data_IF_993419803179
#
_entry.id   IF_993419803179
#
_cell.length_a   1.000
_cell.length_b   1.000
_cell.length_c   1.000
_cell.angle_alpha   90.00
_cell.angle_beta   90.00
_cell.angle_gamma   90.00
#
_symmetry.space_group_name_H-M   'P 1'
#
loop_
_entity.id
_entity.type
_entity.pdbx_description
1 polymer ?
#
# COMPACT_ATOMS: atom_id res chain seq x y z
N UNK A 1 -10.58 4.37 16.83
CA UNK A 1 -9.40 2.95 16.65
C UNK A 1 -8.36 3.59 17.66
N UNK A 2 -8.07 2.76 18.16
CA UNK A 2 -6.19 3.14 18.55
C UNK A 2 -5.42 3.43 17.87
N UNK A 3 -4.55 4.13 18.45
CA UNK A 3 -2.85 4.15 17.03
C UNK A 3 -2.32 3.44 16.75
N UNK A 4 -2.47 2.10 17.74
CA UNK A 4 -1.89 0.51 17.03
C UNK A 4 -2.70 0.24 16.16
N UNK A 5 -3.62 0.37 16.15
CA UNK A 5 -4.84 -0.23 15.23
C UNK A 5 -4.22 0.65 13.61
N UNK A 6 -4.08 1.69 13.21
CA UNK A 6 -3.34 2.13 11.98
C UNK A 6 -2.16 1.87 11.50
N UNK A 7 -0.86 1.31 12.88
CA UNK A 7 0.16 0.92 12.54
C UNK A 7 -0.05 -0.47 12.23
N UNK A 8 -1.11 -1.20 12.76
CA UNK A 8 -0.83 -2.51 12.59
C UNK A 8 -1.35 -2.99 11.36
N UNK A 9 -2.65 -2.19 10.75
CA UNK A 9 -3.53 -2.19 9.40
C UNK A 9 -2.52 -1.51 7.98
N UNK A 10 -1.12 -1.08 8.43
CA UNK A 10 -0.46 -0.12 7.58
C UNK A 10 0.57 -1.55 7.01
N UNK A 11 1.30 -1.71 8.15
CA UNK A 11 2.03 -3.06 8.50
C UNK A 11 1.45 -4.37 7.37
N UNK A 12 0.46 -4.72 8.11
CA UNK A 12 -0.28 -6.03 7.40
C UNK A 12 -0.42 -5.47 6.14
N UNK A 13 -1.30 -4.20 5.29
CA UNK A 13 -1.18 -3.83 4.04
C UNK A 13 0.09 -4.06 3.02
N UNK A 14 1.10 -3.57 3.95
CA UNK A 14 1.99 -3.72 3.02
C UNK A 14 3.22 -4.67 2.93
N UNK A 15 2.84 -5.81 4.27
CA UNK A 15 3.54 -7.11 3.81
C UNK A 15 2.35 -8.26 2.42
N UNK A 16 0.87 -8.08 3.04
CA UNK A 16 0.10 -8.15 1.26
C UNK A 16 0.84 -7.79 0.28
N UNK A 17 0.71 -6.80 0.48
CA UNK A 17 1.46 -5.67 -0.79
C UNK A 17 2.40 -6.39 -1.44
N UNK A 18 3.78 -6.69 -0.59
CA UNK A 18 5.11 -7.42 -0.48
C UNK A 18 4.88 -8.44 -1.65
N UNK A 19 4.32 -9.36 -0.62
CA UNK A 19 3.83 -10.82 -0.91
C UNK A 19 3.26 -11.02 -2.54
N UNK A 20 2.10 -10.31 -2.68
CA UNK A 20 1.60 -10.35 -3.83
C UNK A 20 2.17 -9.61 -5.25
N UNK A 21 3.04 -8.77 -4.73
CA UNK A 21 3.67 -8.21 -6.04
C UNK A 21 4.92 -9.36 -6.29
N UNK A 22 5.20 -9.72 -5.60
CA UNK A 22 6.90 -10.68 -5.70
C UNK A 22 5.59 -12.38 -6.11
N UNK A 23 4.86 -13.14 -5.67
CA UNK A 23 4.25 -13.91 -6.69
C UNK A 23 3.73 -13.50 -7.70
N UNK A 24 2.96 -12.17 -7.95
CA UNK A 24 2.37 -11.87 -9.16
C UNK A 24 3.39 -11.67 -10.21
N UNK A 25 4.37 -11.12 -10.16
CA UNK A 25 5.73 -10.89 -10.92
C UNK A 25 6.30 -12.80 -11.51
N UNK A 26 6.33 -13.72 -10.28
CA UNK A 26 6.53 -14.79 -10.94
C UNK A 26 5.90 -15.75 -11.47
N UNK A 27 4.24 -15.19 -11.40
CA UNK A 27 3.01 -15.44 -12.70
C UNK A 27 3.21 -15.47 -13.53
N UNK A 28 4.04 -14.04 -13.63
CA UNK A 28 4.17 -13.66 -15.02
C UNK A 28 3.37 -12.61 -15.33
N UNK A 29 2.56 -12.01 -14.17
CA UNK A 29 2.22 -10.21 -14.72
C UNK A 29 3.27 -8.98 -14.62
N UNK A 30 3.24 -8.37 -15.99
CA UNK A 30 4.15 -7.76 -16.39
C UNK A 30 4.00 -6.55 -15.20
N UNK A 31 5.14 -6.19 -14.52
CA UNK A 31 5.23 -5.04 -14.03
C UNK A 31 5.18 -3.60 -14.92
N UNK A 32 4.46 -2.83 -14.79
CA UNK A 32 4.68 -1.41 -15.62
C UNK A 32 5.47 -0.48 -15.13
N UNK A 33 6.38 -0.83 -14.13
CA UNK A 33 7.64 0.26 -14.00
C UNK A 33 8.72 -0.65 -13.89
N UNK A 34 9.91 -0.11 -14.44
CA UNK A 34 11.20 -0.77 -14.96
C UNK A 34 12.04 -1.03 -13.28
N UNK A 35 11.76 0.35 -12.68
CA UNK A 35 12.79 0.49 -11.03
C UNK A 35 12.30 -0.93 -10.05
N UNK A 36 10.67 -1.45 -10.34
CA UNK A 36 10.61 -2.35 -9.71
C UNK A 36 10.15 -3.61 -10.03
N UNK A 37 10.65 -3.49 -11.65
CA UNK A 37 11.14 -4.98 -12.52
C UNK A 37 12.71 -5.41 -12.20
N UNK A 38 13.19 -4.04 -11.76
CA UNK A 38 14.97 -4.46 -11.76
C UNK A 38 15.19 -5.07 -9.74
N UNK A 39 14.17 -4.58 -9.13
CA UNK A 39 14.37 -4.91 -7.74
C UNK A 39 14.17 -6.26 -7.61
N UNK A 40 13.01 -6.56 -8.57
CA UNK A 40 12.73 -8.00 -8.69
C UNK A 40 13.77 -8.86 -8.95
N UNK A 41 14.37 -8.14 -9.49
CA UNK A 41 15.45 -9.19 -10.11
C UNK A 41 16.21 -10.15 -8.65
N UNK A 42 16.57 -8.94 -7.68
CA UNK A 42 16.83 -9.88 -6.76
C UNK A 42 15.98 -9.46 -5.18
N UNK A 43 15.94 -10.64 -4.80
CA UNK A 43 14.96 -10.46 -3.32
C UNK A 43 15.39 -9.67 -2.45
N UNK A 44 16.56 -9.66 -2.25
CA UNK A 44 16.77 -8.54 -1.00
C UNK A 44 16.47 -7.00 -1.13
N UNK A 45 17.09 -6.54 -2.71
CA UNK A 45 16.49 -5.23 -2.78
C UNK A 45 15.43 -5.05 -2.68
N UNK A 46 14.26 -6.01 -3.24
CA UNK A 46 13.03 -6.32 -3.32
C UNK A 46 12.44 -5.98 -1.82
N UNK A 47 12.57 -7.23 -1.25
CA UNK A 47 11.97 -6.85 0.37
C UNK A 47 12.38 -5.65 1.13
N UNK A 48 14.27 -5.38 1.09
CA UNK A 48 14.70 -4.86 1.73
C UNK A 48 13.90 -2.95 1.07
N UNK A 49 13.83 -3.10 0.18
CA UNK A 49 13.51 -1.56 -0.50
C UNK A 49 12.08 -1.46 0.42
N UNK A 50 11.05 -2.62 -0.03
CA UNK A 50 9.89 -2.70 0.85
C UNK A 50 9.98 -2.35 2.16
N UNK A 51 10.77 -3.10 3.13
CA UNK A 51 10.98 -3.19 4.39
C UNK A 51 10.77 -1.72 4.87
N UNK A 52 12.44 -0.97 4.27
CA UNK A 52 12.45 0.61 4.36
C UNK A 52 11.09 1.29 4.04
N UNK A 53 10.59 1.58 3.17
CA UNK A 53 9.41 1.96 2.90
C UNK A 53 8.52 2.02 4.07
N UNK A 54 8.21 0.59 4.01
CA UNK A 54 7.15 0.22 5.52
C UNK A 54 7.23 0.96 6.50
N UNK A 55 8.79 0.90 6.98
CA UNK A 55 9.20 1.49 8.45
C UNK A 55 9.00 3.01 8.03
N UNK A 56 9.42 3.83 6.79
CA UNK A 56 8.89 5.15 6.99
C UNK A 56 7.79 5.43 6.93
N UNK A 57 6.65 4.39 6.19
CA UNK A 57 5.25 4.96 6.38
C UNK A 57 4.55 4.99 7.81
N UNK A 58 5.24 3.68 8.63
CA UNK A 58 4.94 3.61 10.20
C UNK A 58 5.62 4.63 10.93
N UNK A 59 6.37 5.50 10.59
CA UNK A 59 7.23 6.53 11.40
C UNK A 59 6.49 7.54 11.17
N UNK A 60 5.73 8.17 10.08
CA UNK A 60 4.85 9.00 9.77
C UNK A 60 3.63 8.83 10.38
N UNK A 61 2.98 7.64 10.55
CA UNK A 61 1.77 7.22 11.07
C UNK A 61 1.68 7.41 12.87
N UNK A 62 2.95 7.13 13.13
CA UNK A 62 3.41 7.30 14.38
C UNK A 62 3.48 8.57 14.76
N UNK A 63 3.98 9.71 14.29
CA UNK A 63 4.43 10.98 14.08
C UNK A 63 3.00 11.21 14.21
N UNK A 64 2.26 11.12 13.28
CA UNK A 64 0.97 11.98 12.40
C UNK A 64 0.02 11.35 13.97
N UNK A 65 0.11 10.22 14.54
CA UNK A 65 -1.08 10.09 16.06
C UNK A 65 0.01 10.56 17.31
N UNK A 66 1.21 10.87 17.47
CA UNK A 66 1.39 11.93 18.77
C UNK A 66 1.14 13.38 18.24
N UNK A 67 0.75 13.89 17.10
CA UNK A 67 1.04 15.15 17.01
C UNK A 67 -0.89 15.49 16.64
N UNK A 68 -1.71 13.92 16.55
CA UNK A 68 -3.53 14.38 17.31
C UNK A 68 -3.90 15.33 18.35
N UNK A 69 -2.76 15.27 19.41
CA UNK A 69 -3.16 16.19 20.04
C UNK A 69 -2.90 17.24 20.24
N UNK A 70 -2.55 17.73 19.04
CA UNK A 70 -2.13 19.36 18.65
C UNK A 70 -3.23 19.66 18.09
N UNK A 71 -3.64 18.83 16.88
CA UNK A 71 -4.48 18.92 15.93
C UNK A 71 -5.03 17.74 15.32
N UNK A 72 -6.92 17.45 15.92
CA UNK A 72 -7.48 15.97 14.92
C UNK A 72 -7.22 15.99 13.35
N UNK A 73 -6.53 17.23 12.69
CA UNK A 73 -6.20 16.52 11.52
C UNK A 73 -5.47 15.76 11.17
N UNK A 74 -4.37 15.91 12.19
CA UNK A 74 -2.66 14.84 12.14
C UNK A 74 -3.59 13.40 12.17
N UNK A 75 -4.61 13.18 12.35
CA UNK A 75 -5.62 11.64 12.53
C UNK A 75 -5.78 11.51 11.22
N UNK A 76 -6.23 12.58 9.93
CA UNK A 76 -6.57 12.28 8.56
C UNK A 76 -4.94 11.84 7.97
N UNK A 77 -4.11 12.58 8.40
CA UNK A 77 -2.63 11.75 7.72
C UNK A 77 -2.38 10.22 7.98
N UNK A 78 -2.77 9.84 9.33
CA UNK A 78 -2.65 8.18 9.56
C UNK A 78 -3.88 7.63 8.74
N UNK A 79 -5.23 8.00 8.47
CA UNK A 79 -5.93 7.41 7.67
C UNK A 79 -5.32 7.24 6.49
N UNK A 80 -5.15 8.36 5.62
CA UNK A 80 -4.31 8.65 4.64
C UNK A 80 -3.57 7.52 4.46
N UNK A 81 -2.58 7.30 4.97
CA UNK A 81 -1.70 6.46 4.82
C UNK A 81 -1.84 5.05 4.72
N UNK A 82 -3.05 4.45 5.78
CA UNK A 82 -3.57 3.46 5.19
C UNK A 82 -4.18 3.23 4.60
N UNK A 83 -5.03 4.06 4.20
CA UNK A 83 -5.79 3.68 2.64
C UNK A 83 -4.96 3.63 1.20
N UNK A 84 -3.97 4.73 1.22
CA UNK A 84 -3.21 4.76 0.06
C UNK A 84 -2.36 3.37 0.29
N UNK A 85 -1.65 2.96 1.43
CA UNK A 85 -1.66 1.20 0.88
C UNK A 85 -2.32 0.51 0.95
N UNK A 86 -3.50 0.39 0.72
CA UNK A 86 -4.58 -0.71 0.98
C UNK A 86 -4.64 -0.64 -0.65
N UNK A 87 -4.64 0.42 -1.53
CA UNK A 87 -4.66 0.76 -2.89
C UNK A 87 -3.93 -0.98 -3.69
N UNK A 88 -2.67 -0.61 -3.75
CA UNK A 88 -1.75 -1.49 -4.10
C UNK A 88 -1.90 -2.98 -3.70
N UNK A 89 -2.38 -3.17 -2.32
CA UNK A 89 -2.44 -4.19 -1.78
C UNK A 89 -3.56 -5.36 -1.92
N UNK A 90 -4.77 -3.89 -1.74
CA UNK A 90 -5.48 -4.72 -2.68
C UNK A 90 -5.74 -5.25 -4.41
N UNK A 91 -5.31 -4.38 -5.11
CA UNK A 91 -5.21 -4.50 -6.41
C UNK A 91 -4.46 -5.67 -6.92
N UNK A 92 -3.25 -6.05 -5.77
CA UNK A 92 -2.43 -7.54 -6.25
C UNK A 92 -3.22 -8.33 -6.09
N UNK A 93 -3.85 -8.74 -4.99
CA UNK A 93 -4.38 -9.19 -4.13
C UNK A 93 -5.78 -9.75 -5.54
N UNK A 94 -6.85 -9.09 -5.95
CA UNK A 94 -7.67 -9.04 -6.84
C UNK A 94 -6.90 -9.46 -8.39
N UNK A 95 -5.82 -9.07 -8.48
CA UNK A 95 -4.96 -9.23 -9.88
C UNK A 95 -4.76 -11.52 -9.65
N UNK A 96 -4.44 -11.71 -8.44
CA UNK A 96 -3.89 -13.31 -7.84
C UNK A 96 -5.01 -13.90 -7.70
N UNK A 97 -6.41 -13.09 -7.57
CA UNK A 97 -7.64 -13.83 -7.50
C UNK A 97 -8.44 -14.14 -8.96
N UNK A 98 -7.56 -13.83 -10.15
CA UNK A 98 -7.82 -14.17 -11.18
C UNK A 98 -8.99 -12.98 -11.66
N UNK A 99 -9.11 -11.71 -11.11
CA UNK A 99 -9.76 -10.45 -11.72
C UNK A 99 -9.40 -9.95 -12.81
N UNK A 100 -9.47 -9.46 -13.85
CA UNK A 100 -8.91 -8.64 -14.77
C UNK A 100 -8.63 -7.64 -14.35
N UNK A 101 -7.62 -7.12 -15.31
CA UNK A 101 -6.57 -5.50 -14.95
C UNK A 101 -7.92 -4.28 -14.99
N UNK A 102 -8.94 -4.52 -15.98
CA UNK A 102 -9.85 -3.80 -16.33
C UNK A 102 -11.08 -3.47 -15.07
N UNK A 103 -11.19 -4.71 -14.76
CA UNK A 103 -12.12 -4.60 -13.36
C UNK A 103 -11.04 -4.36 -11.64
N UNK A 104 -10.03 -4.30 -11.68
CA UNK A 104 -9.41 -3.66 -10.41
C UNK A 104 -9.33 -2.23 -10.87
N UNK A 105 -9.16 -1.70 -11.88
CA UNK A 105 -8.98 -0.20 -11.93
C UNK A 105 -10.77 0.44 -11.89
N UNK A 106 -11.74 -0.24 -12.25
CA UNK A 106 -12.84 -0.26 -11.34
C UNK A 106 -13.37 0.32 -10.13
N UNK A 107 -12.86 -0.84 -9.78
CA UNK A 107 -13.26 -1.24 -8.33
C UNK A 107 -12.02 -0.56 -7.04
N UNK A 108 -10.94 0.00 -7.57
CA UNK A 108 -10.19 0.79 -6.43
C UNK A 108 -10.18 2.09 -6.73
N UNK A 109 -9.55 2.28 -7.77
CA UNK A 109 -9.22 4.02 -8.33
C UNK A 109 -10.13 4.82 -8.63
N UNK A 110 -11.49 4.38 -9.74
CA UNK A 110 -12.65 5.11 -9.66
C UNK A 110 -13.39 5.71 -8.89
N UNK A 111 -13.62 5.06 -7.83
CA UNK A 111 -14.11 5.43 -6.54
C UNK A 111 -13.21 6.62 -5.44
N UNK A 112 -12.31 6.27 -5.77
CA UNK A 112 -11.20 7.55 -4.87
C UNK A 112 -10.94 8.82 -5.41
N UNK A 113 -11.04 8.51 -7.24
CA UNK A 113 -11.16 9.46 -8.48
C UNK A 113 -12.46 10.39 -8.20
N UNK A 114 -13.64 9.57 -8.03
CA UNK A 114 -14.74 10.06 -7.50
C UNK A 114 -15.11 10.96 -6.21
N UNK A 115 -14.47 10.47 -5.20
CA UNK A 115 -14.13 10.69 -4.10
C UNK A 115 -13.61 12.57 -4.24
N UNK A 116 -12.15 12.12 -4.73
CA UNK A 116 -11.48 13.55 -5.11
C UNK A 116 -12.23 14.53 -5.89
N UNK A 117 -12.95 14.44 -6.99
CA UNK A 117 -13.28 15.59 -8.03
C UNK A 117 -14.82 16.11 -7.32
N UNK A 118 -15.39 15.42 -6.13
CA UNK A 118 -16.60 15.63 -5.81
C UNK A 118 -16.17 17.02 -4.78
#
# INVERSE_FOLDING_TARGET
>A
MKARTYLLLFILLALVDALTTWFGVRMGFVEANGVIAERLGSPTLFFGSYAFFTALGAGVIAVSIKLEKLNPAFKLVAVGMVVLKAIPAVNNVLLLAGISKSSVFLTTVEPLLKLASG
#
